data_IF_233613439526
#
_entry.id   IF_233613439526
#
_cell.length_a   1.000
_cell.length_b   1.000
_cell.length_c   1.000
_cell.angle_alpha   90.00
_cell.angle_beta   90.00
_cell.angle_gamma   90.00
#
_symmetry.space_group_name_H-M   'P 1'
#
loop_
_entity.id
_entity.type
_entity.pdbx_description
1 polymer ?
#
# COMPACT_ATOMS: atom_id res chain seq x y z
N UNK A 1 -9.53 -21.07 -1.71
CA UNK A 1 -10.50 -19.82 -1.87
C UNK A 1 -9.77 -18.73 -1.52
N UNK A 2 -10.09 -17.95 -3.12
CA UNK A 2 -9.43 -16.63 -2.84
C UNK A 2 -10.66 -15.82 -1.79
N UNK A 3 -9.38 -15.44 -0.74
CA UNK A 3 -10.14 -14.30 -0.08
C UNK A 3 -10.52 -12.75 -0.83
N UNK A 4 -11.96 -12.65 -0.81
CA UNK A 4 -12.34 -11.51 -1.66
C UNK A 4 -11.93 -10.50 -0.82
N UNK A 5 -11.82 -9.21 -1.05
CA UNK A 5 -11.63 -8.16 -0.12
C UNK A 5 -12.92 -7.44 -0.13
N UNK A 6 -13.14 -6.86 1.25
CA UNK A 6 -14.37 -6.21 1.74
C UNK A 6 -14.43 -4.99 0.89
N UNK A 7 -15.86 -4.53 0.81
CA UNK A 7 -16.26 -3.68 -0.28
C UNK A 7 -16.11 -2.44 0.11
N UNK A 8 -15.53 -2.24 1.98
CA UNK A 8 -15.16 -0.22 1.99
C UNK A 8 -13.84 -0.48 1.88
N UNK A 9 -13.17 -1.17 1.17
CA UNK A 9 -12.18 -0.62 0.43
C UNK A 9 -11.90 -0.23 -0.68
N UNK A 10 -13.17 -0.26 -1.24
CA UNK A 10 -13.33 0.55 -2.72
C UNK A 10 -12.54 1.63 -3.11
N UNK A 11 -12.87 2.87 -1.64
CA UNK A 11 -12.55 3.86 -1.79
C UNK A 11 -11.07 4.20 -1.99
N UNK A 12 -10.50 3.06 -1.25
CA UNK A 12 -8.90 3.09 -1.33
C UNK A 12 -7.85 2.49 -2.41
N UNK A 13 -9.36 1.99 -3.63
CA UNK A 13 -9.07 1.04 -4.64
C UNK A 13 -9.66 1.69 -6.05
N UNK A 14 -9.90 3.02 -5.82
CA UNK A 14 -11.11 3.12 -6.61
C UNK A 14 -11.30 2.82 -7.95
N UNK A 15 -10.15 2.38 -8.82
CA UNK A 15 -10.06 2.13 -10.54
C UNK A 15 -10.10 0.48 -10.56
N UNK A 16 -10.59 -0.25 -9.56
CA UNK A 16 -10.22 -1.97 -9.39
C UNK A 16 -11.70 -2.13 -8.97
N UNK A 17 -11.72 -3.42 -9.70
CA UNK A 17 -12.90 -4.34 -9.73
C UNK A 17 -12.23 -4.99 -8.01
N UNK A 18 -12.47 -4.74 -7.10
CA UNK A 18 -12.47 -5.73 -5.96
C UNK A 18 -12.91 -7.36 -5.75
N UNK A 19 -13.64 -7.58 -6.33
CA UNK A 19 -13.47 -9.16 -7.09
C UNK A 19 -13.00 -10.05 -7.98
N UNK A 20 -12.42 -9.00 -8.52
CA UNK A 20 -11.13 -9.59 -9.56
C UNK A 20 -9.66 -9.67 -8.58
N UNK A 21 -9.46 -8.85 -7.39
CA UNK A 21 -8.30 -8.85 -6.39
C UNK A 21 -8.07 -9.77 -5.91
N UNK A 22 -7.07 -10.54 -5.60
CA UNK A 22 -6.63 -11.91 -5.01
C UNK A 22 -5.71 -10.69 -3.50
N UNK A 23 -5.93 -11.33 -2.69
CA UNK A 23 -5.25 -10.39 -1.19
C UNK A 23 -4.08 -11.07 -0.95
N UNK A 24 -3.35 -12.14 -1.93
CA UNK A 24 -1.58 -12.76 -1.64
C UNK A 24 -1.07 -12.12 -2.89
N UNK A 25 -2.21 -12.17 -4.20
CA UNK A 25 -1.21 -12.03 -5.53
C UNK A 25 -0.99 -10.79 -5.87
N UNK A 26 -2.35 -9.78 -5.27
CA UNK A 26 -2.09 -8.60 -5.37
C UNK A 26 -1.80 -7.57 -4.28
N UNK A 27 -1.07 -8.30 -3.03
CA UNK A 27 -1.01 -7.61 -1.80
C UNK A 27 0.29 -6.21 -1.87
N UNK A 28 0.89 -6.28 -3.03
CA UNK A 28 1.84 -5.19 -3.22
C UNK A 28 0.82 -4.14 -3.70
N UNK A 29 -0.37 -4.09 -4.76
CA UNK A 29 -1.29 -2.86 -4.98
C UNK A 29 -1.81 -2.73 -3.77
N UNK A 30 -2.55 -3.65 -2.83
CA UNK A 30 -3.62 -3.12 -1.97
C UNK A 30 -2.94 -2.58 -0.79
N UNK A 31 -1.92 -2.85 -0.44
CA UNK A 31 -0.78 -2.60 0.64
C UNK A 31 -0.66 -1.11 -0.03
N UNK A 32 0.09 -0.71 -0.98
CA UNK A 32 0.39 0.62 -1.53
C UNK A 32 -1.09 1.52 -1.20
N UNK A 33 -2.21 0.81 -2.02
CA UNK A 33 -3.11 1.65 -2.59
C UNK A 33 -3.83 2.07 -0.84
N UNK A 34 -4.12 1.20 -0.08
CA UNK A 34 -4.92 1.69 1.32
C UNK A 34 -3.64 2.67 2.22
N UNK A 35 -2.06 2.58 1.99
CA UNK A 35 -1.36 3.46 2.94
C UNK A 35 -1.37 4.99 2.33
N UNK A 36 -1.66 5.03 1.11
CA UNK A 36 -1.63 6.15 0.29
C UNK A 36 -3.34 7.08 0.22
N UNK A 37 -3.99 6.18 0.24
CA UNK A 37 -5.56 7.37 0.82
C UNK A 37 -6.68 6.18 1.68
N UNK A 38 -5.83 5.07 2.46
CA UNK A 38 -6.88 4.45 3.30
C UNK A 38 -7.37 4.93 4.45
N UNK A 39 -8.57 5.47 4.66
CA UNK A 39 -9.12 5.84 6.21
C UNK A 39 -8.68 4.69 7.05
N UNK A 40 -9.29 4.97 8.40
CA UNK A 40 -8.69 4.40 9.59
C UNK A 40 -9.35 3.09 9.70
N UNK A 41 -10.45 2.55 9.11
CA UNK A 41 -11.25 1.41 8.82
C UNK A 41 -10.45 0.17 7.68
N UNK A 42 -9.63 1.09 6.90
CA UNK A 42 -9.15 0.48 5.65
C UNK A 42 -7.40 0.05 6.67
N UNK A 43 -6.76 1.04 7.33
CA UNK A 43 -5.44 1.00 7.81
C UNK A 43 -5.86 -0.69 8.97
N UNK A 44 -6.56 -0.19 9.52
CA UNK A 44 -7.38 -1.27 10.86
C UNK A 44 -7.26 -3.01 10.21
N UNK A 45 -7.75 -2.84 8.81
CA UNK A 45 -8.17 -4.12 7.79
C UNK A 45 -6.51 -4.62 7.24
N UNK A 46 -6.29 -3.74 7.17
CA UNK A 46 -4.35 -3.88 6.48
C UNK A 46 -3.65 -4.74 7.77
N UNK A 47 -3.71 -3.82 9.05
CA UNK A 47 -3.12 -4.56 9.86
C UNK A 47 -3.27 -5.79 10.53
N UNK A 48 -4.23 -6.61 10.00
CA UNK A 48 -4.87 -7.51 10.54
C UNK A 48 -4.70 -8.64 9.19
N UNK A 49 -4.66 -7.88 7.94
CA UNK A 49 -4.83 -9.23 7.32
C UNK A 49 -3.06 -9.39 6.18
N UNK A 50 -2.13 -8.17 6.65
CA UNK A 50 -0.41 -8.10 6.39
C UNK A 50 0.32 -8.57 7.66
N UNK A 51 0.84 -8.83 7.76
CA UNK A 51 2.17 -9.14 8.63
C UNK A 51 2.68 -7.82 8.66
N UNK A 52 3.31 -7.12 9.81
CA UNK A 52 4.35 -5.53 9.94
C UNK A 52 5.56 -6.10 8.72
N UNK A 53 6.07 -7.66 8.44
CA UNK A 53 7.10 -7.45 8.02
C UNK A 53 6.54 -7.22 6.10
N UNK A 54 5.52 -7.70 5.83
CA UNK A 54 5.19 -7.89 4.37
C UNK A 54 4.52 -6.77 4.32
N UNK A 55 4.24 -5.52 5.08
CA UNK A 55 3.60 -4.05 5.04
C UNK A 55 4.85 -3.38 5.00
N UNK A 56 6.36 -3.70 5.67
CA UNK A 56 7.63 -2.50 5.53
C UNK A 56 8.04 -3.46 4.30
N UNK A 57 8.04 -4.61 4.11
CA UNK A 57 8.75 -5.18 2.55
C UNK A 57 8.36 -4.28 1.58
N UNK A 58 6.70 -3.99 1.32
CA UNK A 58 6.26 -2.90 -0.06
C UNK A 58 6.88 -1.77 0.42
N UNK A 59 6.70 -1.10 1.33
CA UNK A 59 7.78 0.46 1.90
C UNK A 59 9.20 0.27 1.18
N UNK A 60 9.42 -0.59 1.58
CA UNK A 60 11.45 -0.83 1.73
C UNK A 60 11.18 -0.95 0.04
N UNK A 61 10.53 -1.52 -0.75
CA UNK A 61 10.21 -1.95 -2.39
C UNK A 61 9.08 -1.21 -2.90
N UNK A 62 9.16 -0.14 -2.94
CA UNK A 62 8.06 0.88 -3.31
C UNK A 62 7.92 0.31 -4.80
N UNK A 63 6.70 0.30 -5.00
CA UNK A 63 6.00 0.13 -6.94
C UNK A 63 6.80 2.09 -7.20
N UNK A 64 7.02 1.76 -8.38
CA UNK A 64 7.58 2.66 -9.32
C UNK A 64 5.80 3.50 -9.79
N UNK A 65 6.32 4.62 -9.42
CA UNK A 65 5.12 5.60 -9.68
C UNK A 65 3.76 5.12 -8.82
N UNK A 66 3.96 4.81 -7.92
CA UNK A 66 2.69 4.55 -7.33
C UNK A 66 2.53 5.44 -5.53
N UNK A 67 3.44 6.04 -5.50
CA UNK A 67 3.42 6.54 -3.88
C UNK A 67 2.63 8.28 -4.10
N UNK A 68 2.58 8.96 -3.02
CA UNK A 68 2.66 10.38 -3.11
C UNK A 68 3.62 10.15 -1.63
N UNK A 69 4.56 11.64 -2.53
CA UNK A 69 5.84 11.51 -1.74
C UNK A 69 5.93 11.64 -0.11
N UNK A 70 4.77 12.41 -0.09
CA UNK A 70 4.55 12.79 1.66
C UNK A 70 3.58 11.94 2.26
N UNK A 71 3.06 10.96 1.92
CA UNK A 71 2.82 9.38 2.63
C UNK A 71 4.01 8.41 2.50
N UNK A 72 4.77 8.35 1.33
CA UNK A 72 5.98 7.47 1.40
C UNK A 72 6.53 7.78 2.47
N UNK A 73 7.26 9.23 2.81
CA UNK A 73 8.27 9.77 3.65
C UNK A 73 7.24 9.85 5.00
N UNK A 74 6.28 9.79 5.58
CA UNK A 74 5.56 9.70 6.56
C UNK A 74 5.56 7.85 6.95
N UNK A 75 5.60 6.83 6.08
CA UNK A 75 5.65 5.56 6.61
C UNK A 75 7.19 5.04 6.84
N UNK A 76 8.26 5.33 5.61
CA UNK A 76 9.31 5.83 5.95
C UNK A 76 10.07 6.17 7.63
N UNK A 77 9.49 7.24 8.14
CA UNK A 77 9.53 8.08 9.27
C UNK A 77 9.06 6.88 10.27
N UNK A 78 7.89 6.76 9.94
CA UNK A 78 6.72 5.66 11.36
C UNK A 78 7.81 4.41 11.52
N UNK A 79 8.32 3.71 10.35
CA UNK A 79 8.33 2.40 10.62
C UNK A 79 10.18 2.16 10.53
N UNK A 80 10.99 3.45 10.58
CA UNK A 80 12.05 3.71 10.67
C UNK A 80 12.78 2.67 9.68
N UNK A 81 12.51 3.09 9.06
CA UNK A 81 12.97 2.85 7.26
C UNK A 81 13.91 3.67 6.72
N UNK A 82 15.47 3.69 6.46
CA UNK A 82 16.17 4.30 5.29
C UNK A 82 16.13 3.52 3.81
N UNK A 83 15.70 4.30 3.00
CA UNK A 83 15.22 4.66 1.59
C UNK A 83 16.22 5.16 0.82
N UNK A 84 17.01 4.63 -0.52
CA UNK A 84 17.80 5.16 -1.17
C UNK A 84 16.97 6.19 -1.82
N UNK A 85 17.39 7.33 -1.71
CA UNK A 85 16.88 8.51 -2.51
C UNK A 85 16.96 8.24 -4.12
N UNK A 86 17.38 7.63 -4.72
CA UNK A 86 16.79 7.39 -6.60
C UNK A 86 15.92 6.39 -6.24
N UNK A 87 15.69 5.57 -5.05
CA UNK A 87 14.60 4.80 -5.26
C UNK A 87 13.36 5.50 -4.71
N UNK A 88 13.37 6.29 -3.89
CA UNK A 88 12.09 7.19 -3.50
C UNK A 88 11.74 8.14 -4.76
N UNK A 89 12.93 8.79 -5.27
CA UNK A 89 12.40 9.34 -6.63
C UNK A 89 11.51 8.88 -7.58
N UNK A 90 11.76 7.07 -8.22
CA UNK A 90 11.11 6.59 -8.65
C UNK A 90 9.94 6.25 -8.27
N UNK A 91 9.60 5.86 -6.74
CA UNK A 91 8.43 5.35 -6.81
C UNK A 91 7.19 6.53 -6.55
N UNK A 92 7.43 7.79 -6.68
CA UNK A 92 6.67 8.94 -6.61
C UNK A 92 6.37 9.08 -7.95
N UNK A 93 4.45 8.82 -7.21
CA UNK A 93 3.83 9.40 -8.74
C UNK A 93 3.79 11.03 -9.35
N UNK A 94 4.28 11.26 -10.98
CA UNK A 94 4.68 12.55 -11.54
C UNK A 94 2.70 12.62 -11.71
N UNK A 95 2.54 13.98 -11.30
CA UNK A 95 1.22 14.43 -11.71
C UNK A 95 1.68 15.84 -12.58
#
# INVERSE_FOLDING_TARGET
>A
MAKKLPSFLQSSLPSYDLSLLNIEEDKKLIITSILNEGDFQALQWLAKTYSKKDIKNVIQNPTRGSWYEWILKYWLMILDINLDHAILKKAIIKL
#
